data_IF_729228308179
#
_entry.id   IF_729228308179
#
_cell.length_a   1.000
_cell.length_b   1.000
_cell.length_c   1.000
_cell.angle_alpha   90.00
_cell.angle_beta   90.00
_cell.angle_gamma   90.00
#
_symmetry.space_group_name_H-M   'P 1'
#
loop_
_entity.id
_entity.type
_entity.pdbx_description
1 polymer ?
#
# COMPACT_ATOMS: atom_id res chain seq x y z
N UNK A 1 -2.19 19.39 -12.90
CA UNK A 1 -3.05 19.25 -11.66
C UNK A 1 -3.23 20.45 -10.95
N UNK A 2 -3.09 21.45 -11.23
CA UNK A 2 -3.53 22.99 -10.35
C UNK A 2 -5.25 23.21 -10.32
N UNK A 3 -5.86 22.03 -10.77
CA UNK A 3 -7.68 22.35 -10.35
C UNK A 3 -7.91 21.63 -8.91
N UNK A 4 -7.59 20.84 -8.58
CA UNK A 4 -7.91 19.96 -7.86
C UNK A 4 -7.69 20.15 -6.43
N UNK A 5 -6.99 21.88 -5.57
CA UNK A 5 -6.73 21.89 -4.57
C UNK A 5 -8.05 22.41 -3.79
N UNK A 6 -8.84 22.31 -3.88
CA UNK A 6 -10.48 22.69 -3.40
C UNK A 6 -11.90 22.24 -3.50
N UNK A 7 -11.81 21.22 -4.05
CA UNK A 7 -12.82 20.34 -4.69
C UNK A 7 -12.81 18.72 -4.20
N UNK A 8 -13.93 18.36 -3.47
CA UNK A 8 -14.29 17.64 -2.98
C UNK A 8 -13.91 15.99 -3.83
N UNK A 9 -13.32 15.11 -3.32
CA UNK A 9 -12.84 14.12 -3.55
C UNK A 9 -14.12 13.15 -4.67
N UNK A 10 -15.01 13.27 -4.00
CA UNK A 10 -16.29 11.95 -4.83
C UNK A 10 -17.06 12.83 -6.24
N UNK A 11 -16.77 14.31 -6.50
CA UNK A 11 -16.92 15.41 -7.53
C UNK A 11 -15.62 15.67 -8.38
N UNK A 12 -14.62 14.71 -7.76
CA UNK A 12 -13.59 14.82 -8.59
C UNK A 12 -13.20 13.32 -9.37
N UNK A 13 -13.91 12.10 -8.56
CA UNK A 13 -13.87 10.63 -9.24
C UNK A 13 -15.01 11.04 -10.00
N UNK A 14 -16.21 11.89 -10.14
CA UNK A 14 -17.62 12.01 -10.79
C UNK A 14 -16.95 12.65 -12.43
N UNK A 15 -16.23 13.31 -11.87
CA UNK A 15 -15.70 14.41 -12.89
C UNK A 15 -14.82 13.91 -14.13
N UNK A 16 -13.62 12.73 -13.24
CA UNK A 16 -13.09 12.09 -14.43
C UNK A 16 -13.35 10.90 -14.67
N UNK A 17 -14.74 10.38 -14.01
CA UNK A 17 -15.47 9.52 -14.74
C UNK A 17 -16.27 9.78 -15.76
N UNK A 18 -16.65 10.66 -15.89
CA UNK A 18 -17.14 11.30 -17.05
C UNK A 18 -16.27 11.73 -18.44
N UNK A 19 -15.20 12.31 -17.99
CA UNK A 19 -14.01 13.06 -19.05
C UNK A 19 -13.50 11.41 -19.88
N UNK A 20 -13.26 10.24 -18.84
CA UNK A 20 -13.34 9.31 -19.31
C UNK A 20 -13.71 8.33 -20.05
N UNK A 21 -15.33 8.78 -20.20
CA UNK A 21 -16.66 8.24 -20.97
C UNK A 21 -16.42 8.60 -22.53
N UNK A 22 -16.37 10.43 -21.79
CA UNK A 22 -16.38 11.49 -23.32
C UNK A 22 -15.06 10.41 -24.67
N UNK A 23 -13.73 10.42 -23.82
CA UNK A 23 -12.58 9.70 -24.02
C UNK A 23 -13.30 8.27 -24.79
N UNK A 24 -13.19 7.53 -24.31
CA UNK A 24 -13.90 6.11 -24.89
C UNK A 24 -14.55 6.59 -26.14
N UNK A 25 -15.52 6.97 -25.97
CA UNK A 25 -16.80 7.23 -26.97
C UNK A 25 -15.84 8.13 -28.18
N UNK A 26 -15.37 9.04 -28.07
CA UNK A 26 -14.52 9.64 -29.01
C UNK A 26 -13.12 8.78 -29.44
N UNK A 27 -12.86 7.92 -29.06
CA UNK A 27 -12.16 6.56 -29.54
C UNK A 27 -13.26 5.86 -30.05
N UNK A 28 -14.20 5.47 -29.77
CA UNK A 28 -14.96 4.50 -30.65
C UNK A 28 -15.10 5.06 -31.86
N UNK A 29 -15.80 6.44 -32.29
CA UNK A 29 -16.09 6.74 -33.38
C UNK A 29 -14.81 7.61 -34.22
N UNK A 30 -13.48 7.03 -33.68
CA UNK A 30 -12.30 6.84 -34.91
C UNK A 30 -12.09 5.67 -35.19
N UNK A 31 -11.94 4.18 -34.61
CA UNK A 31 -12.24 2.93 -34.99
C UNK A 31 -13.76 2.54 -36.13
N UNK A 32 -14.75 3.36 -35.58
CA UNK A 32 -15.80 3.17 -36.48
C UNK A 32 -15.33 3.79 -38.07
N UNK A 33 -14.70 4.71 -37.91
CA UNK A 33 -14.30 5.38 -39.21
C UNK A 33 -12.96 4.66 -40.40
N UNK A 34 -12.58 4.44 -38.72
CA UNK A 34 -11.21 3.48 -39.88
C UNK A 34 -12.27 2.35 -40.59
N UNK A 35 -12.80 1.71 -39.54
CA UNK A 35 -13.58 0.15 -40.58
C UNK A 35 -14.18 1.18 -41.25
N UNK A 36 -14.83 2.15 -41.49
CA UNK A 36 -16.16 2.77 -42.84
C UNK A 36 -14.79 2.92 -43.80
N UNK A 37 -13.94 3.68 -43.67
CA UNK A 37 -12.74 3.70 -44.67
C UNK A 37 -11.86 2.71 -45.39
N UNK A 38 -11.98 1.75 -44.67
CA UNK A 38 -11.41 0.46 -45.15
C UNK A 38 -12.53 0.08 -46.10
N UNK A 39 -13.60 -0.61 -45.45
CA UNK A 39 -14.94 -1.38 -46.34
C UNK A 39 -15.40 -0.50 -47.65
N UNK A 40 -15.44 0.63 -47.81
CA UNK A 40 -15.47 1.32 -49.00
C UNK A 40 -13.99 1.09 -49.87
N UNK A 41 -13.09 1.30 -49.19
CA UNK A 41 -11.98 1.02 -50.29
C UNK A 41 -11.91 -0.37 -50.79
N UNK A 42 -12.43 -1.43 -50.18
CA UNK A 42 -12.41 -2.88 -50.78
C UNK A 42 -14.07 -2.71 -51.07
N UNK A 43 -15.27 -1.28 -51.32
CA UNK A 43 -16.71 -2.31 -52.00
C UNK A 43 -17.56 -2.96 -50.87
N UNK A 44 -17.00 -3.14 -49.35
CA UNK A 44 -17.92 -4.15 -48.70
C UNK A 44 -18.60 -3.10 -47.40
N UNK A 45 -19.05 -1.90 -48.42
CA UNK A 45 -19.81 -1.15 -46.97
C UNK A 45 -21.06 -1.83 -46.83
N UNK A 46 -21.54 -2.31 -47.89
CA UNK A 46 -22.75 -2.62 -47.27
C UNK A 46 -23.01 -4.34 -46.45
N UNK A 47 -22.17 -4.99 -46.49
CA UNK A 47 -21.71 -6.83 -46.11
C UNK A 47 -21.10 -6.24 -44.94
N UNK A 48 -20.41 -5.79 -44.40
CA UNK A 48 -19.81 -5.94 -43.20
C UNK A 48 -20.37 -4.75 -42.06
N UNK A 49 -20.53 -4.62 -40.77
CA UNK A 49 -20.43 -4.12 -39.84
C UNK A 49 -19.70 -3.41 -39.87
N UNK A 50 -19.33 -1.95 -39.64
CA UNK A 50 -18.48 -1.34 -39.12
C UNK A 50 -18.06 -0.76 -37.63
N UNK A 51 -19.48 -0.83 -37.44
CA UNK A 51 -19.74 -0.49 -35.83
C UNK A 51 -18.62 -1.23 -34.84
N UNK A 52 -18.26 -0.41 -33.64
CA UNK A 52 -17.38 -1.09 -32.65
C UNK A 52 -17.93 -1.15 -31.21
N UNK A 53 -18.46 -1.74 -30.52
CA UNK A 53 -19.25 -2.35 -29.17
C UNK A 53 -17.57 -1.54 -28.57
N UNK A 54 -18.37 -0.52 -27.36
CA UNK A 54 -17.73 -0.07 -26.06
C UNK A 54 -16.69 -0.83 -25.57
N UNK A 55 -17.09 -2.05 -25.19
CA UNK A 55 -16.42 -3.52 -24.74
C UNK A 55 -15.28 -4.26 -25.50
N UNK A 56 -15.01 -3.23 -26.78
CA UNK A 56 -14.00 -3.75 -27.73
C UNK A 56 -12.93 -2.46 -28.13
N UNK A 57 -13.30 -1.14 -27.53
CA UNK A 57 -12.26 -0.21 -27.33
C UNK A 57 -11.60 -0.26 -26.20
N UNK A 58 -10.47 -0.40 -26.77
CA UNK A 58 -9.16 -1.02 -25.43
C UNK A 58 -7.85 -0.08 -24.67
N UNK A 59 -9.17 0.93 -24.29
CA UNK A 59 -8.63 1.66 -23.31
C UNK A 59 -8.69 1.47 -21.78
N UNK A 60 -7.51 1.60 -21.22
CA UNK A 60 -8.11 1.24 -19.98
C UNK A 60 -8.93 1.79 -18.79
N UNK A 61 -9.25 3.06 -19.13
CA UNK A 61 -10.17 3.71 -18.52
C UNK A 61 -11.25 3.82 -19.36
N UNK A 62 -11.74 2.95 -20.45
CA UNK A 62 -13.00 2.22 -20.66
C UNK A 62 -13.65 1.83 -19.69
N UNK A 63 -14.87 2.06 -19.53
CA UNK A 63 -15.25 1.12 -18.26
C UNK A 63 -16.17 -0.18 -18.57
N UNK A 64 -16.30 -0.08 -19.98
CA UNK A 64 -16.81 -0.96 -21.14
C UNK A 64 -15.70 -2.50 -21.26
N UNK A 65 -14.75 -1.86 -21.70
CA UNK A 65 -13.78 -2.88 -22.09
C UNK A 65 -13.09 -3.59 -20.64
N UNK A 66 -13.05 -2.21 -19.75
CA UNK A 66 -12.17 -2.67 -18.19
C UNK A 66 -13.25 -3.80 -17.58
N UNK A 67 -14.42 -3.81 -17.51
CA UNK A 67 -15.63 -4.63 -17.44
C UNK A 67 -16.78 -5.44 -18.37
N UNK A 68 -16.08 -5.88 -19.20
CA UNK A 68 -17.31 -6.28 -20.38
C UNK A 68 -18.48 -7.20 -19.88
N UNK A 69 -18.62 -8.19 -18.82
CA UNK A 69 -19.67 -9.06 -18.36
C UNK A 69 -20.43 -7.95 -16.83
N UNK A 70 -20.30 -6.95 -17.13
CA UNK A 70 -20.59 -6.11 -15.57
C UNK A 70 -21.71 -4.97 -16.37
N UNK A 71 -22.91 -4.65 -16.02
CA UNK A 71 -24.17 -4.11 -15.96
C UNK A 71 -23.76 -2.58 -15.91
N UNK A 72 -23.82 -1.21 -16.73
CA UNK A 72 -23.25 -0.43 -17.01
C UNK A 72 -23.51 0.44 -15.30
N UNK A 73 -24.39 0.06 -14.13
CA UNK A 73 -24.57 0.40 -13.08
C UNK A 73 -23.27 0.12 -12.13
N UNK A 74 -22.99 -1.68 -12.53
CA UNK A 74 -21.65 -2.30 -11.93
C UNK A 74 -20.59 -1.81 -12.19
N UNK A 75 -20.23 -1.32 -13.34
CA UNK A 75 -19.19 -0.82 -14.47
C UNK A 75 -18.99 0.00 -13.32
N UNK A 76 -19.75 1.56 -13.21
CA UNK A 76 -19.33 2.26 -12.56
C UNK A 76 -18.88 2.29 -11.01
N UNK A 77 -19.70 1.16 -10.31
CA UNK A 77 -19.16 0.96 -8.89
C UNK A 77 -17.73 0.18 -8.82
N UNK A 78 -17.63 -0.67 -9.68
CA UNK A 78 -16.04 -1.69 -9.94
C UNK A 78 -14.94 -0.68 -10.67
N UNK A 79 -15.28 0.50 -11.32
CA UNK A 79 -14.57 1.63 -11.50
C UNK A 79 -14.04 2.57 -10.31
N UNK A 80 -15.05 2.84 -10.17
CA UNK A 80 -14.97 3.73 -8.72
C UNK A 80 -14.01 3.11 -7.66
N UNK A 81 -14.20 2.18 -7.49
CA UNK A 81 -13.37 1.26 -6.71
C UNK A 81 -11.84 1.18 -6.62
N UNK A 82 -12.01 1.00 -8.06
CA UNK A 82 -10.25 0.68 -8.36
C UNK A 82 -9.73 2.01 -8.70
N UNK A 83 -10.59 3.00 -8.97
CA UNK A 83 -9.65 4.49 -8.82
C UNK A 83 -9.34 4.69 -7.68
N UNK A 84 -9.88 4.56 -6.50
CA UNK A 84 -9.95 4.69 -4.62
C UNK A 84 -8.31 3.55 -4.92
N UNK A 85 -8.26 2.80 -5.18
CA UNK A 85 -7.24 1.68 -5.11
C UNK A 85 -5.94 2.19 -5.52
N UNK A 86 -6.14 2.86 -6.37
CA UNK A 86 -5.23 3.34 -7.61
C UNK A 86 -4.86 4.72 -6.70
N UNK A 87 -5.93 5.86 -5.92
CA UNK A 87 -5.41 6.85 -5.13
C UNK A 87 -4.85 6.39 -3.80
N UNK A 88 -5.22 5.40 -2.96
CA UNK A 88 -4.48 4.99 -2.38
C UNK A 88 -2.81 4.32 -2.73
N UNK A 89 -2.74 3.91 -3.85
CA UNK A 89 -1.49 3.03 -4.52
C UNK A 89 -0.70 4.63 -4.70
N UNK A 90 -1.12 5.65 -5.33
CA UNK A 90 -0.40 6.76 -5.51
C UNK A 90 0.30 7.37 -4.47
N UNK A 91 -0.95 7.84 -3.20
CA UNK A 91 -0.09 8.43 -1.80
C UNK A 91 0.84 7.56 -1.14
N UNK A 92 0.69 6.06 -1.37
CA UNK A 92 1.74 5.32 -0.73
C UNK A 92 2.84 6.13 -1.57
N UNK A 93 2.55 5.40 -3.19
CA UNK A 93 4.21 6.04 -3.80
C UNK A 93 4.29 7.58 -3.26
N UNK A 94 3.62 8.40 -3.16
CA UNK A 94 4.15 9.95 -2.49
C UNK A 94 4.61 9.71 -1.00
N UNK A 95 4.21 8.73 -0.04
CA UNK A 95 5.13 8.29 1.12
C UNK A 95 6.07 8.19 0.69
N UNK A 96 6.19 7.34 -0.13
CA UNK A 96 7.97 6.64 -0.16
C UNK A 96 8.88 7.48 -1.29
N UNK A 97 8.16 8.67 -1.57
CA UNK A 97 9.30 9.81 -2.10
C UNK A 97 9.44 9.08 -3.48
N UNK A 98 8.50 8.29 -4.04
CA UNK A 98 8.29 8.07 -5.74
C UNK A 98 7.82 8.43 -6.44
N UNK A 99 6.29 9.37 -6.08
CA UNK A 99 6.06 10.59 -6.67
C UNK A 99 5.87 11.93 -6.04
N UNK A 100 5.65 12.67 -6.29
CA UNK A 100 5.47 14.07 -5.73
C UNK A 100 3.89 14.77 -6.44
N UNK A 101 3.37 15.51 -5.09
CA UNK A 101 2.27 16.07 -5.93
C UNK A 101 2.54 17.56 -6.67
N UNK A 102 3.91 17.65 -6.69
CA UNK A 102 4.34 18.97 -7.29
C UNK A 102 4.79 18.55 -8.09
N UNK A 103 5.74 17.49 -8.57
CA UNK A 103 6.56 17.34 -9.75
C UNK A 103 5.93 15.86 -10.52
N UNK A 104 5.83 16.00 -11.65
CA UNK A 104 5.33 15.08 -12.62
C UNK A 104 6.33 13.94 -12.72
N UNK A 105 5.49 12.81 -12.89
CA UNK A 105 6.68 11.78 -13.08
C UNK A 105 7.06 11.00 -12.04
N UNK A 106 7.96 9.99 -12.20
CA UNK A 106 9.12 9.31 -10.96
C UNK A 106 9.86 10.58 -10.82
N UNK A 107 9.82 10.44 -9.37
CA UNK A 107 10.81 11.11 -8.39
C UNK A 107 11.76 10.65 -7.76
N UNK A 108 11.52 9.80 -6.63
CA UNK A 108 12.92 8.03 -6.56
C UNK A 108 12.34 6.96 -7.48
N UNK A 109 13.09 6.16 -8.07
CA UNK A 109 13.56 4.89 -8.90
C UNK A 109 14.18 4.33 -9.18
N UNK A 110 15.62 4.99 -8.62
CA UNK A 110 16.74 4.29 -8.60
C UNK A 110 17.27 3.63 -7.42
N UNK A 111 18.21 2.49 -7.46
CA UNK A 111 18.57 2.09 -6.64
C UNK A 111 19.38 2.81 -5.24
N UNK A 112 19.06 2.25 -3.89
CA UNK A 112 19.93 3.65 -3.00
C UNK A 112 19.68 4.42 -2.69
N UNK A 113 18.55 5.34 -3.36
CA UNK A 113 18.03 7.04 -3.46
C UNK A 113 17.12 7.18 -2.08
N UNK A 114 17.65 7.92 -1.40
CA UNK A 114 17.53 8.76 0.02
C UNK A 114 16.28 10.11 -0.03
N UNK A 115 16.12 10.65 0.96
CA UNK A 115 15.24 11.55 0.87
C UNK A 115 16.13 12.43 0.57
N UNK A 116 17.44 12.58 0.45
CA UNK A 116 18.22 13.89 -0.15
C UNK A 116 17.71 13.79 -1.44
N UNK A 117 17.83 12.71 -2.17
CA UNK A 117 17.66 12.90 -3.56
C UNK A 117 16.52 13.02 -4.58
N UNK A 118 15.35 13.31 -3.15
CA UNK A 118 14.13 13.48 -3.35
C UNK A 118 14.15 15.23 -3.38
N UNK A 119 14.59 15.55 -2.36
CA UNK A 119 14.91 17.35 -1.44
C UNK A 119 15.53 17.74 -2.96
N UNK A 120 16.45 17.38 -3.71
CA UNK A 120 17.24 17.62 -5.12
C UNK A 120 16.47 17.59 -6.52
N UNK A 121 15.23 17.37 -6.32
CA UNK A 121 14.31 16.96 -7.52
C UNK A 121 12.72 17.77 -6.85
N UNK A 122 13.00 17.99 -5.56
CA UNK A 122 11.52 18.62 -4.96
C UNK A 122 12.12 19.35 -3.77
N UNK A 123 12.55 21.22 -4.01
CA UNK A 123 12.98 21.32 -2.80
C UNK A 123 11.80 22.06 -1.67
N UNK A 124 11.26 22.12 -2.22
CA UNK A 124 9.99 22.56 -1.10
C UNK A 124 8.49 21.47 -1.28
N UNK A 125 8.63 20.42 -0.96
CA UNK A 125 7.40 19.99 -1.16
C UNK A 125 6.41 19.51 -0.27
N UNK A 126 5.03 19.70 -1.16
CA UNK A 126 3.63 20.20 -0.09
C UNK A 126 3.30 18.82 0.54
N UNK A 127 3.76 17.68 0.03
CA UNK A 127 3.71 16.65 0.87
C UNK A 127 5.00 15.78 1.01
N UNK A 128 5.77 15.63 2.24
CA UNK A 128 7.25 15.58 2.61
C UNK A 128 6.94 14.07 2.35
N UNK A 129 7.86 12.91 1.88
CA UNK A 129 7.72 11.33 2.16
C UNK A 129 8.10 11.02 2.89
N UNK A 130 8.33 9.67 3.58
CA UNK A 130 9.34 9.41 4.07
C UNK A 130 10.72 9.32 4.65
N UNK A 131 11.24 9.33 6.22
CA UNK A 131 12.78 9.97 5.44
C UNK A 131 13.39 8.59 5.89
N UNK A 132 12.92 7.69 6.54
CA UNK A 132 13.61 6.16 6.57
C UNK A 132 13.46 5.25 5.81
N UNK A 133 12.14 5.12 5.13
CA UNK A 133 12.07 4.38 3.97
C UNK A 133 10.89 3.10 4.91
N UNK A 134 10.57 3.24 6.23
CA UNK A 134 9.80 2.37 6.70
C UNK A 134 8.26 3.14 7.15
N UNK A 135 7.71 2.25 6.74
CA UNK A 135 6.28 2.95 7.24
C UNK A 135 5.20 1.35 8.02
N UNK A 136 4.92 2.05 9.31
CA UNK A 136 4.26 0.92 9.99
C UNK A 136 3.01 0.77 9.57
N UNK A 137 2.32 -0.36 9.62
CA UNK A 137 0.95 -1.04 9.69
C UNK A 137 0.33 -2.04 10.47
N UNK A 138 0.36 -1.26 11.80
CA UNK A 138 -0.49 -1.94 12.74
C UNK A 138 -1.62 -1.99 13.45
N UNK A 139 -2.44 -2.77 14.15
CA UNK A 139 -3.44 -2.78 14.58
C UNK A 139 -3.41 -1.90 15.86
N UNK A 140 -3.92 -0.46 15.19
CA UNK A 140 -4.03 0.63 16.53
C UNK A 140 -2.78 1.89 16.70
N UNK A 141 -3.29 2.86 17.31
CA UNK A 141 -2.46 3.80 16.47
C UNK A 141 -1.38 4.22 17.91
N UNK A 142 -0.09 3.32 16.97
CA UNK A 142 1.01 3.27 17.53
C UNK A 142 2.11 4.12 17.40
N UNK A 143 2.24 4.66 16.08
CA UNK A 143 3.13 5.13 15.66
C UNK A 143 2.51 6.45 15.00
N UNK A 144 3.06 7.64 15.02
CA UNK A 144 2.82 9.16 14.37
C UNK A 144 3.00 9.07 13.24
N UNK A 145 3.59 8.54 12.59
CA UNK A 145 4.10 7.95 10.91
C UNK A 145 3.55 6.61 10.47
N UNK A 146 2.33 6.18 10.96
CA UNK A 146 1.77 5.01 10.44
C UNK A 146 1.04 5.45 9.00
N UNK A 147 0.83 4.48 8.51
CA UNK A 147 0.27 4.95 7.40
C UNK A 147 -0.97 5.53 6.96
N UNK A 148 -2.18 4.93 8.09
CA UNK A 148 -3.49 5.47 7.88
C UNK A 148 -3.18 7.18 8.20
N UNK A 149 -2.20 7.40 9.12
CA UNK A 149 -1.70 9.13 9.73
C UNK A 149 -1.59 10.05 8.44
N UNK A 150 -0.24 8.86 7.99
CA UNK A 150 0.30 9.53 6.55
C UNK A 150 -0.70 9.63 5.00
N UNK A 151 -1.95 8.49 5.29
CA UNK A 151 -2.76 8.22 4.20
C UNK A 151 -3.74 10.25 4.30
N UNK A 152 -3.88 10.52 5.58
CA UNK A 152 -4.94 11.55 6.25
C UNK A 152 -4.53 12.58 5.81
N UNK A 153 -2.81 12.45 6.48
CA UNK A 153 -2.33 14.26 5.73
C UNK A 153 -2.17 13.97 4.34
N UNK A 154 -1.60 12.70 3.54
CA UNK A 154 -1.90 13.03 2.07
C UNK A 154 -2.97 13.72 1.28
N UNK A 155 -4.12 13.40 1.74
CA UNK A 155 -6.12 13.29 1.78
C UNK A 155 -6.08 15.10 1.71
N UNK A 156 -5.13 15.46 3.03
CA UNK A 156 -5.56 16.80 3.29
C UNK A 156 -4.57 17.72 3.06
N UNK A 157 -3.39 17.19 2.35
CA UNK A 157 -2.94 18.07 1.33
C UNK A 157 -3.35 18.08 -0.09
N UNK A 158 -3.58 16.70 -0.56
CA UNK A 158 -4.17 17.00 -1.72
C UNK A 158 -5.48 17.25 -2.16
N UNK A 159 -6.58 17.70 -1.26
CA UNK A 159 -7.68 17.64 -1.65
C UNK A 159 -8.41 18.76 -0.32
N UNK A 160 -7.68 19.13 0.04
CA UNK A 160 -7.77 20.63 1.10
C UNK A 160 -7.98 19.61 2.40
N UNK A 161 -7.81 20.37 3.84
CA UNK A 161 -8.14 20.06 5.08
C UNK A 161 -9.81 19.95 5.17
N UNK A 162 -10.56 20.87 4.78
CA UNK A 162 -11.67 21.26 4.89
C UNK A 162 -12.84 20.01 4.67
N UNK A 163 -11.88 19.14 3.77
CA UNK A 163 -13.28 17.83 3.27
C UNK A 163 -12.35 16.56 3.59
N UNK A 164 -11.59 16.77 4.44
CA UNK A 164 -10.68 15.79 5.10
C UNK A 164 -11.71 14.63 5.49
N UNK A 165 -12.66 14.67 6.54
CA UNK A 165 -13.64 13.76 6.97
C UNK A 165 -14.34 13.25 6.26
N UNK A 166 -15.10 13.96 5.21
CA UNK A 166 -16.05 13.84 4.10
C UNK A 166 -15.27 13.13 3.40
N UNK A 167 -14.21 13.19 2.64
CA UNK A 167 -12.97 12.23 1.64
C UNK A 167 -13.09 10.71 2.53
N UNK A 168 -12.76 10.80 3.57
CA UNK A 168 -12.17 9.64 4.39
C UNK A 168 -13.63 8.70 3.97
N UNK A 169 -14.60 9.35 4.57
CA UNK A 169 -16.19 8.64 4.69
C UNK A 169 -16.64 7.84 3.77
N UNK A 170 -16.16 8.92 2.52
CA UNK A 170 -16.20 8.24 0.87
C UNK A 170 -15.15 7.52 0.59
N UNK A 171 -13.84 7.28 0.68
CA UNK A 171 -13.22 6.23 0.72
C UNK A 171 -14.01 4.99 1.55
N UNK A 172 -13.61 5.15 2.77
CA UNK A 172 -14.13 3.80 3.43
C UNK A 172 -15.55 3.12 3.05
N UNK A 173 -16.55 3.99 2.64
CA UNK A 173 -17.70 3.67 2.18
C UNK A 173 -17.63 2.82 0.67
N UNK A 174 -16.99 3.12 -0.22
CA UNK A 174 -16.69 3.12 -1.77
C UNK A 174 -15.52 1.40 -1.37
N UNK A 175 -14.77 1.59 -0.30
CA UNK A 175 -14.31 0.35 -0.04
C UNK A 175 -14.71 -0.82 0.93
N UNK A 176 -16.05 -0.34 1.21
CA UNK A 176 -16.81 -1.43 1.96
C UNK A 176 -16.09 -1.51 3.24
N UNK A 177 -15.38 -1.10 3.78
CA UNK A 177 -14.38 -0.83 5.13
C UNK A 177 -13.50 0.46 5.65
N UNK A 178 -13.25 0.12 6.84
CA UNK A 178 -12.20 1.35 7.17
C UNK A 178 -11.06 1.61 6.23
N UNK A 179 -9.95 2.61 6.42
CA UNK A 179 -8.79 2.87 6.13
C UNK A 179 -8.12 1.66 6.54
N UNK A 180 -7.75 1.53 7.63
CA UNK A 180 -7.08 0.52 8.90
C UNK A 180 -7.22 -0.75 8.45
N UNK A 181 -8.57 -1.23 8.19
CA UNK A 181 -8.87 -2.85 8.09
C UNK A 181 -8.30 -2.51 6.09
N UNK A 182 -8.22 -1.93 5.74
CA UNK A 182 -7.69 -1.83 3.81
C UNK A 182 -6.26 -2.39 4.02
N UNK A 183 -5.71 -1.26 4.50
CA UNK A 183 -4.32 -1.14 4.63
C UNK A 183 -3.63 -3.01 5.61
N UNK A 184 -4.16 -3.42 5.93
CA UNK A 184 -3.65 -4.44 6.82
C UNK A 184 -4.06 -5.72 6.17
N UNK A 185 -5.29 -5.70 5.67
CA UNK A 185 -5.97 -6.86 4.48
C UNK A 185 -5.75 -6.84 3.29
N UNK A 186 -5.88 -5.85 2.73
CA UNK A 186 -6.00 -6.24 1.24
C UNK A 186 -4.81 -5.28 0.37
N UNK A 187 -4.79 -4.08 0.93
CA UNK A 187 -3.83 -2.87 0.00
C UNK A 187 -2.46 -3.80 -0.26
N UNK A 188 -1.90 -5.07 0.72
CA UNK A 188 -1.09 -5.85 -0.01
C UNK A 188 -1.05 -6.18 -1.10
N UNK A 189 -2.26 -7.52 -0.89
CA UNK A 189 -2.34 -8.30 -1.97
C UNK A 189 -2.86 -7.48 -3.62
N UNK A 190 -3.54 -6.39 -3.48
CA UNK A 190 -3.99 -5.43 -4.58
C UNK A 190 -2.27 -5.28 -4.77
N UNK A 191 -1.46 -4.73 -4.33
CA UNK A 191 -0.13 -4.31 -4.67
C UNK A 191 0.10 -5.52 -5.60
N UNK A 192 0.60 -6.78 -4.58
CA UNK A 192 1.09 -7.56 -5.68
C UNK A 192 0.50 -8.30 -6.65
N UNK A 193 -0.78 -7.95 -7.21
CA UNK A 193 -1.49 -8.34 -7.92
C UNK A 193 -1.11 -7.30 -9.20
N UNK A 194 -0.81 -5.76 -8.99
CA UNK A 194 -0.85 -4.78 -10.02
C UNK A 194 0.58 -4.86 -9.96
N UNK A 195 1.55 -5.51 -9.76
CA UNK A 195 3.03 -5.69 -9.88
C UNK A 195 3.35 -7.32 -10.40
N UNK A 196 2.31 -8.02 -11.14
CA UNK A 196 1.84 -9.48 -11.53
C UNK A 196 3.00 -10.23 -10.51
N UNK A 197 2.95 -10.37 -8.89
CA UNK A 197 3.85 -11.00 -8.23
C UNK A 197 5.23 -10.82 -8.15
N UNK A 198 5.74 -9.13 -8.51
CA UNK A 198 6.83 -8.50 -8.11
C UNK A 198 7.28 -7.36 -7.65
N UNK A 199 6.33 -7.24 -6.33
CA UNK A 199 5.94 -6.16 -5.68
C UNK A 199 7.09 -4.79 -5.50
N UNK A 200 7.19 -3.87 -5.83
CA UNK A 200 8.08 -2.82 -5.46
C UNK A 200 8.10 -2.23 -3.60
N UNK A 201 7.10 -2.09 -3.20
CA UNK A 201 7.47 -2.26 -1.64
C UNK A 201 6.88 -3.45 -0.74
N UNK A 202 7.79 -3.43 -0.21
CA UNK A 202 8.17 -5.24 0.48
C UNK A 202 7.38 -4.78 2.02
N UNK A 203 6.65 -5.95 2.45
CA UNK A 203 5.61 -6.02 3.75
C UNK A 203 6.81 -6.99 4.93
N UNK A 204 7.42 -6.17 5.39
CA UNK A 204 7.85 -6.51 6.73
C UNK A 204 7.00 -7.15 7.50
N UNK A 205 6.73 -8.25 7.94
CA UNK A 205 5.66 -9.11 8.76
C UNK A 205 6.20 -10.13 9.66
N UNK A 206 5.87 -10.01 11.40
CA UNK A 206 6.41 -11.29 12.50
C UNK A 206 5.73 -12.34 11.98
N UNK A 207 4.50 -12.66 11.26
CA UNK A 207 4.25 -13.65 9.94
C UNK A 207 4.08 -13.72 8.65
N UNK A 208 4.43 -14.51 8.41
CA UNK A 208 5.26 -15.09 6.71
C UNK A 208 3.29 -14.97 5.77
N UNK A 209 2.49 -15.01 7.36
CA UNK A 209 0.80 -15.29 6.37
C UNK A 209 0.26 -13.72 6.59
N UNK A 210 -0.83 -13.30 6.07
CA UNK A 210 -1.48 -12.20 6.73
C UNK A 210 -1.71 -11.67 8.15
N UNK A 211 -1.48 -12.29 8.49
CA UNK A 211 -2.33 -12.47 10.47
C UNK A 211 -1.16 -12.20 11.02
N UNK A 212 0.08 -11.39 10.29
CA UNK A 212 1.35 -10.56 11.58
C UNK A 212 0.35 -9.94 12.01
N UNK A 213 1.02 -9.60 13.52
CA UNK A 213 0.65 -9.04 14.36
C UNK A 213 1.42 -7.47 13.82
N UNK A 214 2.44 -7.27 14.00
CA UNK A 214 3.66 -6.50 13.01
C UNK A 214 3.24 -6.42 11.77
N UNK A 215 3.05 -5.33 10.84
CA UNK A 215 3.48 -5.01 9.52
C UNK A 215 4.26 -3.88 9.33
N UNK A 216 5.01 -3.58 8.60
CA UNK A 216 5.55 -2.78 8.10
C UNK A 216 6.23 -2.19 6.59
N UNK A 217 5.72 -1.47 5.19
CA UNK A 217 6.32 -1.26 4.16
C UNK A 217 7.74 -0.62 4.71
N UNK A 218 8.64 -1.37 3.24
CA UNK A 218 9.64 -0.72 2.92
C UNK A 218 9.45 -0.65 1.19
N UNK A 219 10.24 0.35 0.80
CA UNK A 219 10.20 1.03 -0.62
C UNK A 219 11.65 0.11 -1.33
N UNK A 220 11.36 -0.86 -2.08
CA UNK A 220 12.58 -1.48 -2.88
C UNK A 220 13.73 -0.49 -3.35
N UNK A 221 13.22 0.30 -4.45
CA UNK A 221 14.14 1.33 -4.51
C UNK A 221 15.30 2.16 -3.94
N UNK A 222 14.28 2.47 -2.14
CA UNK A 222 15.04 3.18 -1.61
C UNK A 222 15.79 2.56 -0.44
N UNK A 223 15.87 0.72 -0.28
CA UNK A 223 16.60 -0.09 0.33
C UNK A 223 17.77 0.81 0.23
N UNK A 224 18.57 0.04 1.31
CA UNK A 224 19.58 0.45 1.80
C UNK A 224 20.25 -0.81 2.71
N UNK A 225 21.56 -1.41 2.72
CA UNK A 225 21.53 -2.07 3.91
C UNK A 225 21.58 -1.82 5.37
N UNK A 226 21.13 -0.88 6.10
CA UNK A 226 20.39 -0.46 6.97
C UNK A 226 19.03 -0.85 7.22
N UNK A 227 17.97 -0.78 6.12
CA UNK A 227 16.58 -0.90 6.32
C UNK A 227 15.79 -1.70 7.12
N UNK A 228 16.82 -2.96 7.16
CA UNK A 228 16.21 -4.08 8.41
C UNK A 228 16.13 -3.64 9.68
N UNK A 229 17.87 -2.94 9.51
CA UNK A 229 18.00 -2.34 11.14
C UNK A 229 17.59 -1.65 11.20
N UNK A 230 16.76 -0.17 10.71
CA UNK A 230 15.17 0.87 11.39
C UNK A 230 14.35 -0.29 11.00
N UNK A 231 14.01 -1.51 10.10
CA UNK A 231 12.44 -2.16 10.77
C UNK A 231 12.54 -2.77 12.13
N UNK A 232 13.65 -3.43 12.38
CA UNK A 232 14.08 -3.79 13.58
C UNK A 232 13.96 -2.83 15.13
N UNK A 233 14.29 -1.51 14.82
CA UNK A 233 13.56 -0.62 15.34
C UNK A 233 12.21 0.16 15.75
N UNK A 234 11.49 -0.20 14.79
CA UNK A 234 10.59 -0.21 14.75
C UNK A 234 9.68 -1.02 15.34
N UNK A 235 10.33 -2.53 15.01
CA UNK A 235 9.27 -4.00 15.29
C UNK A 235 10.16 -3.80 17.47
N UNK A 236 10.95 -3.20 17.48
CA UNK A 236 11.58 -3.08 19.48
C UNK A 236 9.78 -1.93 20.45
N UNK A 237 9.86 -0.72 19.09
CA UNK A 237 9.02 -0.14 20.01
C UNK A 237 7.91 -0.34 20.02
N UNK A 238 7.41 -0.93 18.80
CA UNK A 238 5.76 -1.52 18.63
C UNK A 238 6.06 -2.38 19.96
N UNK A 239 6.53 -3.29 20.04
CA UNK A 239 6.73 -4.74 20.97
C UNK A 239 6.98 -3.83 22.85
N UNK A 240 7.50 -2.71 22.57
CA UNK A 240 8.04 -1.86 23.69
C UNK A 240 6.25 -0.85 24.23
N UNK A 241 5.71 -0.25 23.38
CA UNK A 241 4.25 0.06 23.44
C UNK A 241 3.04 -1.12 23.24
N UNK A 242 3.50 -1.97 23.04
CA UNK A 242 2.07 -3.40 23.43
C UNK A 242 1.93 -3.52 24.36
N UNK A 243 3.38 -4.03 25.30
CA UNK A 243 3.77 -4.25 26.35
C UNK A 243 3.26 -3.56 27.53
N UNK A 244 3.61 -2.12 27.40
CA UNK A 244 3.09 -0.92 28.53
C UNK A 244 1.57 -1.32 28.33
N UNK A 245 1.13 -1.28 26.92
CA UNK A 245 -0.51 -1.33 27.27
C UNK A 245 -1.28 -2.69 27.75
N UNK A 246 -0.48 -3.43 27.72
CA UNK A 246 -1.07 -5.15 28.05
C UNK A 246 -0.97 -4.92 30.07
N UNK A 247 0.36 -4.34 30.28
CA UNK A 247 0.86 -4.30 31.16
C UNK A 247 -0.11 -2.52 32.18
N UNK A 248 -0.56 -2.35 31.54
CA UNK A 248 -1.88 -0.59 32.21
C UNK A 248 -3.07 -1.38 31.86
N UNK A 249 -3.47 -2.35 31.22
CA UNK A 249 -4.89 -2.81 31.37
C UNK A 249 -5.01 -4.36 32.48
N UNK A 250 -3.49 -4.51 32.83
CA UNK A 250 -3.67 -5.44 34.11
C UNK A 250 -2.71 -4.76 35.51
N UNK A 251 -2.87 -3.39 35.03
CA UNK A 251 -2.35 -2.92 36.61
C UNK A 251 -3.83 -2.72 37.41
N UNK A 252 -4.17 -2.56 38.74
CA UNK A 252 -5.11 -2.28 39.39
C UNK A 252 -5.49 -0.70 39.18
N UNK A 253 -6.86 -0.28 39.04
CA UNK A 253 -6.48 1.31 39.12
C UNK A 253 -6.30 1.75 40.69
N UNK A 254 -5.55 2.29 40.71
CA UNK A 254 -4.77 2.85 42.20
C UNK A 254 -5.74 4.32 41.92
N UNK A 255 -6.94 4.42 42.64
CA UNK A 255 -7.39 5.58 43.07
C UNK A 255 -6.23 7.02 43.23
N UNK A 256 -5.85 7.54 42.56
CA UNK A 256 -5.25 8.58 42.84
C UNK A 256 -6.08 9.51 44.17
N UNK A 257 -5.06 9.40 45.36
CA UNK A 257 -5.82 9.69 47.02
C UNK A 257 -5.79 10.99 46.57
N UNK A 258 -7.17 11.70 46.69
CA UNK A 258 -7.62 12.44 47.50
C UNK A 258 -8.42 12.06 48.88
N UNK A 259 -7.97 12.10 49.87
CA UNK A 259 -7.79 11.63 51.42
C UNK A 259 -9.12 11.98 51.73
N UNK A 260 -10.33 11.24 51.30
CA UNK A 260 -11.55 11.28 52.52
C UNK A 260 -12.47 9.92 51.75
N UNK A 261 -12.77 9.14 50.29
CA UNK A 261 -13.69 8.24 50.69
C UNK A 261 -12.92 6.44 50.57
N UNK A 262 -13.83 5.43 50.95
CA UNK A 262 -12.78 4.26 50.86
C UNK A 262 -12.67 3.78 49.90
N UNK A 263 -11.32 3.04 49.78
CA UNK A 263 -10.87 2.34 48.54
C UNK A 263 -11.43 1.08 48.19
N UNK A 264 -12.42 2.14 47.26
CA UNK A 264 -12.47 0.60 46.02
C UNK A 264 -11.77 0.43 44.64
N UNK A 265 -10.74 -0.16 44.86
CA UNK A 265 -10.48 -0.98 44.22
C UNK A 265 -11.22 -1.28 43.06
N UNK A 266 -11.92 -0.68 42.03
CA UNK A 266 -12.92 -1.32 40.96
C UNK A 266 -12.10 -2.55 40.27
N UNK A 267 -12.74 -3.90 40.54
CA UNK A 267 -12.21 -4.97 39.92
C UNK A 267 -12.58 -5.24 38.36
N UNK A 268 -11.13 -5.08 37.87
CA UNK A 268 -10.79 -5.43 36.10
C UNK A 268 -12.14 -6.20 35.57
N UNK A 269 -12.60 -5.82 34.53
CA UNK A 269 -13.50 -6.53 33.50
C UNK A 269 -12.94 -7.50 32.82
N UNK A 270 -13.94 -9.07 32.62
CA UNK A 270 -13.34 -9.83 31.97
C UNK A 270 -12.83 -9.42 30.20
N UNK A 271 -13.08 -8.04 29.97
CA UNK A 271 -12.76 -7.66 28.57
C UNK A 271 -11.50 -7.16 28.99
N UNK A 272 -11.04 -6.68 29.76
CA UNK A 272 -9.37 -5.87 30.28
C UNK A 272 -8.42 -7.27 29.98
N UNK A 273 -8.91 -8.02 30.83
CA UNK A 273 -7.92 -9.35 31.08
C UNK A 273 -7.78 -10.14 29.83
N UNK A 274 -9.06 -10.12 28.97
CA UNK A 274 -8.87 -10.54 27.37
C UNK A 274 -8.19 -9.91 26.49
N UNK A 275 -8.04 -8.73 26.94
CA UNK A 275 -7.48 -7.76 26.15
C UNK A 275 -5.75 -7.83 26.14
N UNK A 276 -5.15 -8.36 27.05
CA UNK A 276 -3.94 -8.33 27.96
C UNK A 276 -3.74 -9.03 27.75
N UNK A 277 -4.32 -10.11 27.45
CA UNK A 277 -4.07 -11.87 27.03
C UNK A 277 -3.74 -11.84 25.72
N UNK A 278 -4.73 -10.90 24.87
CA UNK A 278 -4.19 -11.15 23.32
C UNK A 278 -2.91 -9.99 22.89
N UNK A 279 -3.12 -9.39 23.51
CA UNK A 279 -1.88 -8.17 23.64
C UNK A 279 0.02 -8.86 23.73
N UNK A 280 -0.61 -9.78 24.74
CA UNK A 280 1.01 -10.61 25.35
C UNK A 280 1.06 -11.68 24.11
N UNK A 281 0.14 -11.95 23.38
CA UNK A 281 0.04 -12.95 22.15
C UNK A 281 1.24 -12.39 21.18
N UNK A 282 0.75 -11.23 21.27
CA UNK A 282 1.10 -10.09 19.68
C UNK A 282 2.72 -9.63 20.50
N UNK A 283 2.87 -9.37 21.64
CA UNK A 283 4.31 -9.64 21.99
C UNK A 283 5.16 -10.90 21.49
N UNK A 284 4.63 -11.78 22.45
CA UNK A 284 5.32 -12.98 22.30
C UNK A 284 5.73 -13.15 20.54
N UNK A 285 4.51 -13.33 19.93
CA UNK A 285 4.91 -13.32 18.17
C UNK A 285 5.91 -12.26 18.31
N UNK A 286 5.67 -10.67 18.22
CA UNK A 286 6.89 -10.23 17.85
C UNK A 286 8.22 -10.31 17.76
N UNK A 287 8.64 -10.88 19.72
CA UNK A 287 10.35 -11.47 20.44
C UNK A 287 10.40 -12.31 19.42
N UNK A 288 9.54 -13.44 19.06
CA UNK A 288 9.95 -14.66 18.19
C UNK A 288 10.54 -14.16 17.05
N UNK A 289 9.98 -13.53 16.27
CA UNK A 289 9.81 -12.98 14.60
C UNK A 289 11.64 -12.09 15.15
N UNK A 290 11.55 -11.01 15.85
CA UNK A 290 12.76 -10.59 16.49
C UNK A 290 14.00 -11.20 16.47
N UNK A 291 14.23 -12.11 17.26
CA UNK A 291 15.00 -13.37 17.60
C UNK A 291 15.58 -14.54 16.91
N UNK A 292 14.67 -14.64 15.69
CA UNK A 292 14.41 -15.75 14.79
C UNK A 292 15.03 -15.47 13.57
N UNK A 293 14.35 -14.20 13.40
CA UNK A 293 14.51 -13.83 12.20
C UNK A 293 15.00 -12.50 11.65
N UNK A 294 14.32 -11.73 12.25
CA UNK A 294 14.82 -9.91 12.02
C UNK A 294 16.16 -9.67 12.61
N UNK A 295 16.23 -9.74 13.59
CA UNK A 295 18.13 -9.63 14.22
C UNK A 295 19.03 -10.66 13.80
N UNK A 296 18.70 -11.54 13.33
CA UNK A 296 19.63 -12.20 12.45
C UNK A 296 19.98 -11.56 10.92
N UNK A 297 18.88 -10.95 10.35
CA UNK A 297 19.34 -10.44 9.02
C UNK A 297 19.66 -8.75 9.39
N UNK A 298 19.22 -8.53 10.29
CA UNK A 298 19.38 -7.06 10.53
C UNK A 298 21.06 -7.01 10.92
N UNK A 299 21.79 -7.34 11.64
CA UNK A 299 23.12 -7.71 11.88
C UNK A 299 23.95 -8.34 10.47
N UNK A 300 23.20 -8.71 9.75
CA UNK A 300 23.86 -9.42 8.28
C UNK A 300 24.17 -8.02 6.94
N UNK A 301 23.63 -6.81 7.54
CA UNK A 301 23.60 -6.12 6.47
C UNK A 301 23.11 -6.17 5.28
N UNK A 302 22.08 -6.90 4.88
CA UNK A 302 22.12 -7.61 3.75
C UNK A 302 22.28 -6.81 2.13
N UNK A 303 22.93 -6.79 1.99
CA UNK A 303 22.74 -5.63 0.43
C UNK A 303 21.97 -6.79 -0.64
N UNK A 304 20.97 -5.43 -1.21
CA UNK A 304 20.51 -6.25 -2.55
C UNK A 304 21.04 -4.90 -3.94
N UNK A 305 20.62 -6.06 -4.80
CA UNK A 305 20.74 -5.33 -6.34
C UNK A 305 19.75 -5.57 -7.21
N UNK A 306 19.04 -4.46 -8.10
CA UNK A 306 18.10 -4.15 -8.43
C UNK A 306 17.70 -4.85 -9.97
N UNK A 307 19.37 -5.18 -9.96
CA UNK A 307 19.55 -5.77 -11.53
C UNK A 307 19.33 -7.31 -11.49
N UNK A 308 19.66 -8.01 -10.07
CA UNK A 308 18.74 -9.06 -9.60
C UNK A 308 17.49 -9.15 -9.83
N UNK A 309 16.60 -8.33 -10.07
CA UNK A 309 15.66 -8.38 -9.69
C UNK A 309 14.66 -8.54 -8.60
N UNK A 310 13.62 -8.20 -8.54
CA UNK A 310 12.20 -8.32 -7.27
C UNK A 310 12.61 -10.05 -7.11
N UNK A 311 12.39 -10.72 -7.91
CA UNK A 311 12.36 -12.48 -7.61
C UNK A 311 13.33 -12.70 -6.40
N UNK A 312 14.99 -12.60 -7.21
CA UNK A 312 15.72 -13.16 -6.30
C UNK A 312 15.68 -12.33 -4.79
N UNK A 313 15.93 -11.08 -4.99
CA UNK A 313 16.00 -10.28 -3.66
C UNK A 313 14.95 -10.74 -2.64
N UNK A 314 13.50 -10.51 -3.22
CA UNK A 314 12.54 -10.91 -2.00
C UNK A 314 12.88 -12.27 -1.44
N UNK A 315 13.13 -13.34 -2.27
CA UNK A 315 13.74 -14.45 -1.96
C UNK A 315 14.66 -14.56 -0.90
N UNK A 316 15.94 -13.98 -0.62
CA UNK A 316 16.76 -13.75 0.22
C UNK A 316 16.12 -13.27 1.24
N UNK A 317 15.11 -12.53 1.54
CA UNK A 317 14.84 -11.80 2.67
C UNK A 317 13.77 -13.04 3.41
N UNK A 318 13.17 -14.35 2.83
CA UNK A 318 12.72 -15.09 3.51
C UNK A 318 12.08 -14.99 4.44
N UNK A 319 11.80 -15.13 5.55
CA UNK A 319 10.45 -15.31 6.84
C UNK A 319 10.44 -13.90 7.20
N UNK A 320 11.61 -12.64 6.89
CA UNK A 320 11.22 -11.37 7.54
C UNK A 320 10.23 -10.57 6.51
N UNK A 321 9.59 -11.29 5.21
CA UNK A 321 8.82 -10.36 4.34
C UNK A 321 7.47 -11.42 4.24
N UNK A 322 6.35 -10.80 4.05
CA UNK A 322 5.24 -11.61 3.71
C UNK A 322 5.68 -12.76 2.18
N UNK A 323 5.16 -13.60 3.03
CA UNK A 323 4.94 -14.99 1.70
C UNK A 323 3.94 -14.55 0.41
N UNK A 324 5.05 -14.87 -0.54
CA UNK A 324 4.20 -14.73 -1.85
C UNK A 324 4.15 -15.94 -2.73
N UNK A 325 3.14 -16.96 -3.05
CA UNK A 325 3.59 -17.81 -3.33
C UNK A 325 3.67 -18.54 -4.79
N UNK A 326 3.23 -17.56 -5.31
CA UNK A 326 4.24 -17.63 -6.68
C UNK A 326 5.53 -16.90 -6.84
N UNK A 327 6.44 -16.49 -5.80
CA UNK A 327 7.44 -16.29 -5.42
C UNK A 327 8.13 -17.23 -5.03
N UNK A 328 7.38 -18.00 -3.87
CA UNK A 328 8.25 -19.31 -3.00
C UNK A 328 8.10 -20.58 -4.36
N UNK A 329 7.27 -20.73 -5.33
CA UNK A 329 7.50 -21.54 -6.20
C UNK A 329 8.43 -21.74 -6.55
N UNK A 330 9.25 -20.68 -7.39
CA UNK A 330 10.39 -20.72 -8.18
C UNK A 330 11.86 -20.74 -7.28
N UNK A 331 11.58 -20.79 -5.69
CA UNK A 331 12.65 -20.79 -5.28
C UNK A 331 13.65 -21.75 -5.67
N UNK A 332 13.26 -22.86 -6.28
CA UNK A 332 14.44 -23.97 -6.32
C UNK A 332 14.71 -23.65 -7.82
N UNK A 333 14.30 -22.85 -8.58
CA UNK A 333 14.74 -22.80 -9.95
C UNK A 333 15.56 -21.71 -9.72
N UNK A 334 15.27 -20.39 -8.59
CA UNK A 334 16.14 -19.42 -8.91
C UNK A 334 17.73 -20.21 -8.12
N UNK A 335 17.39 -20.97 -7.17
CA UNK A 335 18.70 -21.13 -6.29
C UNK A 335 19.55 -22.33 -7.38
N UNK A 336 19.47 -22.43 -8.45
CA UNK A 336 20.19 -22.52 -10.01
C UNK A 336 20.97 -21.74 -10.65
N UNK A 337 20.76 -20.48 -10.40
CA UNK A 337 20.74 -19.66 -11.10
C UNK A 337 22.35 -18.97 -10.80
N UNK A 338 23.42 -18.74 -12.05
CA UNK A 338 24.31 -18.30 -11.15
C UNK A 338 24.95 -16.63 -12.04
N UNK A 339 23.66 -16.18 -12.48
CA UNK A 339 24.28 -14.96 -13.40
C UNK A 339 23.81 -13.95 -12.01
N UNK A 340 23.03 -14.02 -10.91
CA UNK A 340 22.91 -12.75 -9.63
C UNK A 340 24.00 -12.43 -9.27
N UNK A 341 23.91 -11.11 -8.70
CA UNK A 341 25.05 -10.40 -8.21
C UNK A 341 25.48 -11.80 -6.38
N UNK A 342 23.78 -11.46 -6.11
CA UNK A 342 23.82 -11.87 -4.75
C UNK A 342 22.99 -13.38 -4.81
N UNK A 343 23.34 -14.47 -5.22
CA UNK A 343 22.61 -15.35 -5.57
C UNK A 343 21.80 -16.28 -4.50
N UNK A 344 20.86 -16.59 -4.65
CA UNK A 344 19.81 -17.10 -3.69
C UNK A 344 20.82 -18.58 -2.90
N UNK A 345 21.09 -17.96 -1.10
CA UNK A 345 21.30 -19.10 -0.61
C UNK A 345 23.00 -19.42 -0.61
N UNK A 346 23.77 -18.21 -0.74
CA UNK A 346 25.41 -17.61 -0.72
C UNK A 346 25.41 -17.59 1.04
N UNK A 347 24.34 -16.74 1.41
CA UNK A 347 23.82 -16.80 2.91
C UNK A 347 24.21 -17.42 3.94
N UNK A 348 24.35 -19.04 3.26
CA UNK A 348 23.98 -19.95 4.73
C UNK A 348 25.38 -20.09 5.23
#
# INVERSE_FOLDING_TARGET
>A
MNSLSTSNLQECIRSVSAEFDIVAEAQREREIRNNEIVADAYGVRDVIDCDVPLERVSLKRNKAFAYPKASPEERDELFTLDLIKELISYAVGCMFGRYSLDEPGLILASQGETIDDFHMKVPDPSFEPDADNVIPMCEGDYFEDDIVVRFRKFIAVAFGAEHLEENIAYIEQVLGKSLRKYFLNDFYNDHVKMYSNRPIYWQYASRTDNKGAFKALVYLHRYTPSTTSTVLAYLRDYIARVSGYAEMLERPEEATNTASAGKRTKAKTAKDLREADRLRKIVNECKAYEDDVLYPLATRNMPIDLDDGVLVNYLRMGKAVRAIPAIEKKRKDVETWEWPVHPLGAER
#
